data_IF_642928857729
#
_entry.id   IF_642928857729
#
_cell.length_a   1.000
_cell.length_b   1.000
_cell.length_c   1.000
_cell.angle_alpha   90.00
_cell.angle_beta   90.00
_cell.angle_gamma   90.00
#
_symmetry.space_group_name_H-M   'P 1'
#
loop_
_entity.id
_entity.type
_entity.pdbx_description
1 polymer ?
#
# COMPACT_ATOMS: atom_id res chain seq x y z
N UNK A 1 19.24 -26.28 8.13
CA UNK A 1 19.79 -26.02 9.69
C UNK A 1 18.01 -26.95 10.11
N UNK A 2 17.87 -26.62 10.83
CA UNK A 2 16.48 -27.31 11.59
C UNK A 2 15.54 -26.95 11.38
N UNK A 3 14.06 -27.18 10.71
CA UNK A 3 12.75 -26.08 10.48
C UNK A 3 12.77 -25.52 11.97
N UNK A 4 12.00 -24.42 11.65
CA UNK A 4 11.11 -23.48 12.36
C UNK A 4 9.73 -24.65 12.54
N UNK A 5 8.99 -24.58 13.82
CA UNK A 5 8.12 -25.43 14.30
C UNK A 5 6.73 -24.37 14.70
N UNK A 6 5.65 -24.13 14.07
CA UNK A 6 4.38 -23.68 14.76
C UNK A 6 4.17 -24.31 16.53
N UNK A 7 3.38 -23.27 16.75
CA UNK A 7 2.83 -23.64 18.66
C UNK A 7 2.50 -25.17 18.34
N UNK A 8 1.49 -25.97 17.28
CA UNK A 8 1.02 -27.38 16.99
C UNK A 8 2.12 -28.64 17.00
N UNK A 9 3.50 -27.51 17.10
CA UNK A 9 4.61 -28.54 16.74
C UNK A 9 4.58 -29.10 15.08
N UNK A 10 3.82 -28.71 13.96
CA UNK A 10 4.18 -28.37 12.46
C UNK A 10 5.30 -28.03 12.17
N UNK A 11 5.44 -27.81 11.10
CA UNK A 11 7.00 -27.22 10.55
C UNK A 11 6.31 -25.76 9.73
N UNK A 12 6.67 -24.61 10.19
CA UNK A 12 6.29 -23.06 9.72
C UNK A 12 6.32 -23.36 7.88
N UNK A 13 5.65 -22.72 7.25
CA UNK A 13 5.40 -22.65 5.93
C UNK A 13 4.57 -21.74 5.93
N UNK A 14 4.73 -20.00 5.68
CA UNK A 14 4.31 -18.94 5.24
C UNK A 14 3.51 -19.28 4.31
N UNK A 15 2.31 -18.90 4.16
CA UNK A 15 1.31 -18.94 2.70
C UNK A 15 0.76 -17.28 2.40
N UNK A 16 0.83 -17.20 1.20
CA UNK A 16 0.75 -15.46 0.95
C UNK A 16 -0.99 -15.13 1.31
N UNK A 17 -1.67 -16.43 0.98
CA UNK A 17 -3.07 -16.53 1.45
C UNK A 17 -3.59 -16.43 3.08
N UNK A 18 -4.62 -15.44 3.08
CA UNK A 18 -4.96 -15.26 4.32
C UNK A 18 -6.66 -15.60 4.25
N UNK A 19 -6.86 -16.13 5.77
CA UNK A 19 -8.47 -16.54 5.95
C UNK A 19 -9.19 -15.70 5.74
N UNK A 20 -8.74 -14.93 7.19
CA UNK A 20 -9.96 -13.35 7.24
C UNK A 20 -9.01 -12.71 8.30
N UNK A 21 -9.25 -11.60 7.94
CA UNK A 21 -9.10 -10.71 9.02
C UNK A 21 -9.66 -9.67 10.07
N UNK A 22 -11.29 -9.95 9.68
CA UNK A 22 -12.52 -9.20 10.66
C UNK A 22 -13.15 -10.59 10.96
N UNK A 23 -13.02 -12.09 10.56
CA UNK A 23 -13.87 -12.97 11.19
C UNK A 23 -13.42 -13.66 12.46
N UNK A 24 -13.98 -13.30 13.41
CA UNK A 24 -12.93 -13.81 14.76
C UNK A 24 -13.54 -15.31 15.24
N UNK A 25 -14.58 -15.95 14.47
CA UNK A 25 -14.93 -17.63 14.32
C UNK A 25 -13.99 -18.71 13.14
N UNK A 26 -13.51 -17.64 12.53
CA UNK A 26 -12.64 -18.27 11.13
C UNK A 26 -11.17 -17.44 11.50
N UNK A 27 -10.60 -17.09 12.20
CA UNK A 27 -9.23 -16.23 12.61
C UNK A 27 -8.34 -16.33 11.51
N UNK A 28 -7.33 -15.52 10.63
CA UNK A 28 -6.03 -15.70 10.06
C UNK A 28 -5.07 -16.85 10.83
N UNK A 29 -4.88 -17.81 10.15
CA UNK A 29 -3.52 -18.27 11.03
C UNK A 29 -1.87 -17.64 10.82
N UNK A 30 -1.37 -17.65 12.32
CA UNK A 30 -0.02 -17.50 12.08
C UNK A 30 1.07 -17.66 10.64
N UNK A 31 0.93 -18.54 10.13
CA UNK A 31 1.79 -19.16 8.95
C UNK A 31 1.35 -18.28 7.84
N UNK A 32 -0.68 -16.95 7.76
CA UNK A 32 -0.83 -16.46 7.03
C UNK A 32 -0.46 -15.31 6.75
N UNK A 33 -0.59 -14.64 5.18
CA UNK A 33 0.19 -13.68 4.80
C UNK A 33 1.36 -13.79 4.25
N UNK A 34 1.82 -12.48 3.95
CA UNK A 34 3.06 -12.37 3.20
C UNK A 34 3.48 -11.54 4.26
N UNK A 35 4.81 -11.87 4.79
CA UNK A 35 5.82 -11.21 5.62
C UNK A 35 6.49 -9.82 4.99
N UNK A 36 6.64 -8.62 5.26
CA UNK A 36 7.41 -7.29 4.61
C UNK A 36 8.59 -7.42 5.40
N UNK A 37 10.00 -7.49 4.60
CA UNK A 37 10.90 -7.36 5.02
C UNK A 37 12.07 -5.97 4.80
N UNK A 38 10.72 -5.25 4.05
CA UNK A 38 11.57 -3.71 3.74
C UNK A 38 12.03 -2.98 4.48
N UNK A 39 11.58 -2.81 5.92
CA UNK A 39 12.24 -2.11 6.75
C UNK A 39 13.13 -3.47 7.79
N UNK A 40 14.19 -3.59 7.88
CA UNK A 40 14.30 -4.96 8.49
C UNK A 40 14.33 -5.05 9.84
N UNK A 41 14.39 -5.95 11.13
CA UNK A 41 14.60 -5.80 12.31
C UNK A 41 15.92 -6.10 12.62
N UNK A 42 16.97 -5.46 13.26
CA UNK A 42 17.95 -5.27 13.87
C UNK A 42 18.13 -6.51 14.47
N UNK A 43 19.45 -7.63 14.68
CA UNK A 43 19.71 -8.71 14.99
C UNK A 43 19.38 -8.43 16.59
N UNK A 44 18.95 -9.45 17.53
CA UNK A 44 18.73 -9.05 19.00
C UNK A 44 17.90 -8.45 19.63
N UNK A 45 16.91 -7.66 18.65
CA UNK A 45 16.21 -6.44 19.48
C UNK A 45 15.19 -7.44 20.67
N UNK A 46 14.99 -6.77 21.37
CA UNK A 46 14.44 -6.94 22.47
C UNK A 46 13.56 -5.34 22.69
N UNK A 47 11.97 -5.50 22.73
CA UNK A 47 11.21 -4.67 22.73
C UNK A 47 10.99 -3.86 21.42
N UNK A 48 10.72 -2.92 21.47
CA UNK A 48 10.25 -2.15 20.54
C UNK A 48 10.98 -0.96 19.81
N UNK A 49 12.43 -1.08 20.61
CA UNK A 49 13.23 -0.17 20.15
C UNK A 49 13.86 -0.79 18.75
N UNK A 50 13.42 -0.06 17.66
CA UNK A 50 14.56 0.17 15.89
C UNK A 50 14.64 0.95 15.45
N UNK A 51 15.88 1.39 15.44
CA UNK A 51 16.62 2.17 15.30
C UNK A 51 16.91 2.25 13.56
N UNK A 52 15.82 2.10 12.75
CA UNK A 52 15.88 2.66 11.33
C UNK A 52 14.93 3.49 10.60
N UNK A 53 15.36 3.95 10.01
CA UNK A 53 14.83 5.95 9.97
C UNK A 53 13.53 5.55 8.96
N UNK A 54 12.17 6.05 9.30
CA UNK A 54 10.70 5.61 8.53
C UNK A 54 10.78 7.03 7.61
N UNK A 55 11.12 6.48 6.05
CA UNK A 55 10.98 7.23 5.03
C UNK A 55 10.00 8.06 4.17
N UNK A 56 9.70 9.10 4.82
CA UNK A 56 8.80 10.07 4.24
C UNK A 56 8.88 10.35 2.58
N UNK A 57 9.62 10.65 2.46
CA UNK A 57 9.92 11.08 1.22
C UNK A 57 11.06 10.35 0.86
N UNK A 58 10.90 10.42 -0.61
CA UNK A 58 11.85 9.77 -1.47
C UNK A 58 12.14 10.26 -3.15
N UNK A 59 13.33 10.18 -3.45
CA UNK A 59 13.04 10.93 -4.56
C UNK A 59 12.54 9.72 -5.83
N UNK A 60 12.46 8.78 -5.71
CA UNK A 60 11.23 8.34 -6.43
C UNK A 60 10.50 8.18 -6.56
N UNK A 61 9.73 8.80 -5.22
CA UNK A 61 7.99 9.23 -5.84
C UNK A 61 8.23 10.68 -6.48
N UNK A 62 9.24 11.70 -6.40
CA UNK A 62 9.68 12.91 -7.19
C UNK A 62 9.60 12.47 -8.80
N UNK A 63 10.21 11.35 -9.02
CA UNK A 63 10.37 11.31 -10.22
C UNK A 63 8.75 10.12 -10.71
N UNK A 64 8.43 9.35 -10.15
CA UNK A 64 7.16 8.59 -10.53
C UNK A 64 6.28 9.88 -10.72
N UNK A 65 6.42 10.88 -9.43
CA UNK A 65 4.90 11.87 -10.23
C UNK A 65 5.34 12.58 -11.13
N UNK A 66 6.04 12.90 -11.27
CA UNK A 66 7.06 13.73 -12.97
C UNK A 66 6.32 12.78 -14.23
N UNK A 67 6.81 11.62 -13.88
CA UNK A 67 6.62 10.78 -14.80
C UNK A 67 4.75 9.97 -15.13
N UNK A 68 4.24 10.32 -13.95
CA UNK A 68 2.92 10.00 -14.38
C UNK A 68 1.97 11.13 -14.83
N UNK A 69 2.43 12.52 -14.26
CA UNK A 69 1.95 13.89 -14.94
C UNK A 69 2.51 13.80 -16.33
N UNK A 70 3.96 13.44 -16.82
CA UNK A 70 3.71 13.34 -18.40
C UNK A 70 2.92 12.10 -19.42
N UNK A 71 2.96 10.71 -18.56
CA UNK A 71 1.99 10.25 -19.33
C UNK A 71 0.31 10.74 -19.51
N UNK A 72 -0.10 11.38 -18.22
CA UNK A 72 -1.49 11.98 -18.36
C UNK A 72 -1.54 13.21 -19.34
N UNK A 73 -0.23 13.93 -20.00
CA UNK A 73 -0.52 14.89 -20.73
C UNK A 73 -0.15 14.56 -22.25
N UNK A 74 0.00 13.15 -22.68
CA UNK A 74 0.20 12.03 -23.71
C UNK A 74 2.16 12.58 -24.02
N UNK A 75 2.49 12.43 -22.94
CA UNK A 75 4.22 12.10 -23.06
C UNK A 75 4.86 11.26 -22.87
N UNK A 76 4.27 9.82 -22.87
CA UNK A 76 4.78 8.80 -22.58
C UNK A 76 6.43 8.66 -22.30
N UNK A 77 6.79 8.81 -23.51
CA UNK A 77 8.68 8.70 -23.62
C UNK A 77 9.33 10.04 -23.34
N UNK A 78 8.80 11.01 -22.72
CA UNK A 78 9.21 11.81 -21.64
C UNK A 78 9.25 11.06 -20.07
N UNK A 79 8.57 10.29 -20.02
CA UNK A 79 8.21 9.79 -18.82
C UNK A 79 9.07 8.25 -18.61
N UNK A 80 9.71 8.02 -19.48
CA UNK A 80 10.41 5.85 -19.64
C UNK A 80 11.86 6.00 -19.13
N UNK A 81 12.41 7.82 -19.10
CA UNK A 81 13.75 7.84 -18.56
C UNK A 81 13.56 7.59 -16.55
N UNK A 82 12.43 8.51 -16.49
CA UNK A 82 12.06 8.64 -15.09
C UNK A 82 11.52 7.33 -14.19
N UNK A 83 10.94 6.54 -14.64
CA UNK A 83 10.64 5.60 -14.34
C UNK A 83 11.74 4.19 -14.50
N UNK A 84 12.80 4.52 -15.48
CA UNK A 84 13.30 3.60 -15.63
C UNK A 84 14.93 3.64 -14.70
N UNK A 85 15.23 5.06 -14.12
CA UNK A 85 16.03 5.20 -13.40
C UNK A 85 15.69 4.60 -11.99
N UNK A 86 14.38 4.67 -11.71
CA UNK A 86 14.40 3.83 -10.65
C UNK A 86 14.01 2.59 -10.74
N UNK A 87 13.72 1.79 -11.59
CA UNK A 87 13.61 0.23 -12.09
C UNK A 87 15.12 -0.21 -12.12
N UNK A 88 15.78 0.29 -12.65
CA UNK A 88 17.13 0.12 -12.66
C UNK A 88 17.91 -0.81 -11.65
N UNK A 89 17.55 -0.23 -10.35
CA UNK A 89 17.59 -1.42 -9.34
C UNK A 89 17.34 -2.65 -9.32
N UNK A 90 16.45 -2.91 -9.61
CA UNK A 90 15.37 -4.27 -9.41
C UNK A 90 16.47 -5.31 -10.62
N UNK A 91 16.71 -5.02 -11.38
CA UNK A 91 17.55 -5.77 -12.58
C UNK A 91 16.27 -6.56 -13.25
N UNK A 92 15.03 -6.02 -13.76
CA UNK A 92 14.42 -6.00 -14.52
C UNK A 92 14.40 -5.41 -15.64
N UNK A 93 13.74 -5.75 -17.05
CA UNK A 93 13.61 -5.24 -17.95
C UNK A 93 13.27 -3.65 -17.85
N UNK A 94 13.76 -2.86 -18.84
CA UNK A 94 13.10 -1.44 -18.56
C UNK A 94 11.87 -1.65 -19.20
N UNK A 95 11.28 -0.39 -19.15
CA UNK A 95 9.88 -0.33 -19.34
C UNK A 95 10.44 1.00 -21.15
N UNK A 96 9.08 0.64 -22.22
CA UNK A 96 9.68 1.45 -23.07
C UNK A 96 7.94 2.37 -22.72
N UNK A 97 8.13 3.29 -23.85
CA UNK A 97 6.71 4.48 -23.95
C UNK A 97 5.41 3.43 -23.90
N UNK A 98 5.29 2.21 -24.98
CA UNK A 98 4.15 1.39 -24.74
C UNK A 98 3.95 0.81 -23.15
N UNK A 99 4.90 0.41 -22.58
CA UNK A 99 4.47 -0.15 -21.34
C UNK A 99 3.86 0.72 -20.28
N UNK A 100 4.06 1.90 -20.25
CA UNK A 100 3.86 2.95 -18.96
C UNK A 100 1.96 3.65 -19.49
N UNK A 101 1.39 2.78 -19.45
CA UNK A 101 -0.31 2.80 -19.09
C UNK A 101 -0.65 3.62 -17.85
N UNK A 102 -1.19 4.08 -17.55
CA UNK A 102 -2.11 4.39 -16.32
C UNK A 102 -2.08 3.12 -15.29
N UNK A 103 -2.65 2.02 -15.58
CA UNK A 103 -2.40 0.90 -15.11
C UNK A 103 -1.27 0.67 -14.14
N UNK A 104 -0.20 0.55 -15.55
CA UNK A 104 1.23 -0.25 -15.12
C UNK A 104 1.36 0.89 -14.04
N UNK A 105 1.49 2.38 -14.14
CA UNK A 105 2.00 3.31 -13.30
C UNK A 105 1.43 3.40 -12.04
N UNK A 106 0.08 2.81 -12.10
CA UNK A 106 -0.57 2.50 -10.28
C UNK A 106 -0.09 1.12 -10.05
N UNK A 107 0.63 0.20 -10.48
CA UNK A 107 0.84 -0.86 -10.07
C UNK A 107 2.25 -1.11 -9.54
N UNK A 108 3.31 0.00 -10.36
CA UNK A 108 4.97 0.24 -10.22
C UNK A 108 4.43 0.49 -8.71
N UNK A 109 3.70 2.27 -8.99
CA UNK A 109 3.81 2.75 -7.18
C UNK A 109 3.56 1.67 -6.44
N UNK A 110 2.85 0.47 -6.66
CA UNK A 110 2.00 -0.17 -5.61
C UNK A 110 3.31 -1.31 -5.34
N UNK A 111 4.17 -1.61 -5.99
CA UNK A 111 5.29 -2.21 -5.95
C UNK A 111 6.58 -1.29 -5.19
N UNK A 112 6.84 0.07 -6.07
CA UNK A 112 7.63 0.78 -5.29
C UNK A 112 7.47 1.27 -4.08
N UNK A 113 6.43 1.68 -3.61
CA UNK A 113 5.94 2.11 -1.99
C UNK A 113 5.03 1.34 -1.49
N UNK A 114 5.45 0.25 -1.16
CA UNK A 114 4.82 -0.97 -0.19
C UNK A 114 5.23 -0.82 0.35
N UNK A 115 4.25 -0.62 2.33
CA UNK A 115 4.39 -0.20 3.20
C UNK A 115 5.06 1.16 3.61
N UNK A 116 5.13 1.74 2.86
CA UNK A 116 5.01 3.87 2.94
C UNK A 116 3.75 4.52 3.09
N UNK A 117 2.89 4.13 3.33
CA UNK A 117 1.59 4.98 3.45
C UNK A 117 1.40 5.75 2.60
N UNK A 118 1.15 5.65 1.03
CA UNK A 118 1.53 5.93 0.52
C UNK A 118 -0.23 5.84 -0.86
N UNK A 119 -0.21 3.58 -0.49
CA UNK A 119 -1.45 3.50 -1.28
C UNK A 119 -2.22 4.03 -1.36
N UNK A 120 -3.38 4.76 -0.18
CA UNK A 120 -4.83 5.16 -0.17
C UNK A 120 -4.90 6.29 -0.87
N UNK A 121 -3.78 7.54 -1.17
CA UNK A 121 -3.85 8.36 -1.91
C UNK A 121 -4.01 7.97 -3.33
N UNK A 122 -3.27 6.95 -3.88
CA UNK A 122 -3.02 6.57 -5.11
C UNK A 122 -4.31 6.05 -5.47
N UNK A 123 -4.71 5.25 -5.07
CA UNK A 123 -5.91 4.00 -5.08
C UNK A 123 -6.63 5.20 -5.28
N UNK A 124 -6.93 6.81 -4.49
CA UNK A 124 -8.00 7.51 -4.82
C UNK A 124 -7.54 8.30 -6.05
N UNK A 125 -7.09 8.88 -6.16
CA UNK A 125 -6.45 9.34 -7.86
C UNK A 125 -6.82 8.51 -8.93
N UNK A 126 -6.38 7.38 -8.90
CA UNK A 126 -6.92 6.25 -10.11
C UNK A 126 -8.02 5.80 -9.93
N UNK A 127 -8.94 6.37 -9.07
CA UNK A 127 -10.24 5.60 -9.11
C UNK A 127 -10.71 4.47 -8.81
N UNK A 128 -9.49 3.92 -8.08
CA UNK A 128 -9.35 2.52 -7.39
C UNK A 128 -9.73 2.28 -6.32
N UNK A 129 -10.17 3.41 -5.53
CA UNK A 129 -9.93 2.90 -4.10
C UNK A 129 -11.51 2.06 -3.70
N UNK A 130 -12.94 2.62 -4.23
CA UNK A 130 -13.73 2.04 -3.97
C UNK A 130 -13.96 0.81 -4.58
N UNK A 131 -13.03 0.49 -5.60
CA UNK A 131 -13.30 -1.10 -6.54
C UNK A 131 -13.23 -1.92 -4.81
N UNK A 132 -13.71 -3.43 -5.42
CA UNK A 132 -13.45 -4.70 -4.22
C UNK A 132 -12.35 -5.11 -5.01
N UNK A 133 -11.37 -5.61 -3.77
CA UNK A 133 -10.02 -6.04 -3.76
C UNK A 133 -10.67 -7.70 -2.38
N UNK A 134 -9.18 -8.11 -2.59
CA UNK A 134 -9.00 -9.78 -2.05
C UNK A 134 -10.25 -9.52 -0.24
N UNK A 135 -9.56 -8.71 0.61
CA UNK A 135 -10.48 -9.14 1.79
C UNK A 135 -11.05 -7.93 2.23
N UNK A 136 -11.55 -7.50 1.07
CA UNK A 136 -12.58 -6.15 1.07
C UNK A 136 -13.12 -6.53 -0.76
N UNK A 137 -14.47 -7.75 -0.59
CA UNK A 137 -14.93 -8.27 -1.85
C UNK A 137 -16.17 -7.44 -2.85
N UNK A 138 -16.20 -6.13 -1.82
CA UNK A 138 -17.60 -5.18 -1.60
C UNK A 138 -17.27 -3.66 -2.14
N UNK A 139 -18.04 -3.34 -3.15
CA UNK A 139 -17.82 -2.04 -3.68
C UNK A 139 -17.78 -1.12 -2.27
N UNK A 140 -16.60 -0.32 -2.21
CA UNK A 140 -17.32 0.83 -1.16
C UNK A 140 -17.71 1.68 -1.24
N UNK A 141 -18.48 2.59 -0.66
CA UNK A 141 -19.34 3.70 -0.90
C UNK A 141 -18.42 5.10 -1.29
N UNK A 142 -18.48 5.79 -2.58
CA UNK A 142 -17.75 7.11 -2.52
C UNK A 142 -17.16 8.08 -1.61
N UNK A 143 -18.17 7.81 -0.76
CA UNK A 143 -17.88 9.25 0.27
C UNK A 143 -16.89 8.52 1.41
N UNK A 144 -16.69 7.14 1.86
CA UNK A 144 -15.11 7.01 2.10
C UNK A 144 -13.80 7.02 1.25
N UNK A 145 -14.24 8.14 0.35
CA UNK A 145 -12.52 8.49 0.16
C UNK A 145 -12.27 9.76 1.01
N UNK A 146 -13.09 10.32 1.97
CA UNK A 146 -12.90 11.16 3.10
C UNK A 146 -13.21 10.61 4.14
N UNK A 147 -12.33 10.67 5.23
CA UNK A 147 -12.68 9.92 6.85
C UNK A 147 -13.68 10.93 7.23
N UNK A 148 -14.72 10.17 8.41
CA UNK A 148 -15.62 11.27 8.82
C UNK A 148 -14.76 11.75 9.99
N UNK A 149 -15.14 12.96 10.17
CA UNK A 149 -15.19 13.60 11.55
C UNK A 149 -15.57 13.20 12.62
N UNK A 150 -14.56 13.24 13.44
CA UNK A 150 -14.81 12.16 14.79
C UNK A 150 -16.21 13.24 15.11
N UNK A 151 -16.89 12.14 15.94
CA UNK A 151 -18.01 12.62 16.81
C UNK A 151 -18.10 13.36 17.66
N UNK A 152 -17.14 13.07 18.59
CA UNK A 152 -16.68 13.81 19.90
C UNK A 152 -15.89 15.30 19.64
N UNK A 153 -15.01 15.19 18.58
CA UNK A 153 -14.66 16.78 17.82
C UNK A 153 -16.00 17.79 17.71
N UNK A 154 -17.04 16.72 16.88
CA UNK A 154 -18.04 17.39 16.35
C UNK A 154 -19.12 18.16 17.49
N UNK A 155 -19.09 17.15 18.84
CA UNK A 155 -19.72 17.81 20.12
C UNK A 155 -19.39 18.51 20.45
N UNK A 156 -18.08 19.30 20.34
CA UNK A 156 -17.03 20.00 21.08
C UNK A 156 -17.21 21.11 20.29
N UNK A 157 -16.88 21.05 18.98
CA UNK A 157 -17.38 21.81 17.85
C UNK A 157 -18.49 22.06 17.45
N UNK A 158 -19.35 22.66 17.51
CA UNK A 158 -20.92 22.73 16.76
C UNK A 158 -20.77 23.04 15.16
N UNK A 159 -19.32 24.16 15.18
CA UNK A 159 -19.19 24.81 13.46
C UNK A 159 -18.87 23.79 12.78
N UNK A 160 -18.29 22.52 13.15
CA UNK A 160 -17.97 21.16 11.94
C UNK A 160 -19.01 20.62 11.87
N UNK A 161 -19.49 21.09 10.02
CA UNK A 161 -20.29 19.60 9.68
C UNK A 161 -19.90 18.31 9.38
N UNK A 162 -20.39 17.54 9.39
CA UNK A 162 -20.23 16.17 8.62
C UNK A 162 -19.66 16.23 7.34
N UNK A 163 -18.73 14.96 7.04
CA UNK A 163 -18.39 14.90 5.43
C UNK A 163 -20.11 14.19 5.16
N UNK A 164 -20.24 14.61 3.99
CA UNK A 164 -21.46 13.77 3.36
C UNK A 164 -20.87 12.44 3.08
N UNK A 165 -22.31 11.74 3.85
CA UNK A 165 -22.50 9.95 3.70
C UNK A 165 -22.37 9.56 4.69
N UNK A 166 -21.62 9.94 5.57
CA UNK A 166 -21.54 9.75 7.42
C UNK A 166 -22.68 10.29 7.99
N UNK A 167 -22.82 9.35 9.15
CA UNK A 167 -24.12 9.36 10.01
C UNK A 167 -23.85 10.69 10.96
N UNK A 168 -24.60 11.34 11.02
CA UNK A 168 -24.10 12.81 12.02
C UNK A 168 -24.12 12.00 13.40
#
# INVERSE_FOLDING_TARGET
GNPLLMTDGTQLNYTPHITSLFDASNPAKSNEGVRSVKYEYADGLQGECMDNDYVVYRYADILMMKGEALVRQGHPELAVPLFNEVRSRTGLPDYTASDLTLDEIYDERGREFAWEGLRRQDMIRFGKWCEPRDLKPNESPEYTKLYPIPTNIRKTNVNLKQNSGYPD
#
